data_IF_929625827529
#
_entry.id   IF_929625827529
#
_cell.length_a   1.000
_cell.length_b   1.000
_cell.length_c   1.000
_cell.angle_alpha   90.00
_cell.angle_beta   90.00
_cell.angle_gamma   90.00
#
_symmetry.space_group_name_H-M   'P 1'
#
loop_
_entity.id
_entity.type
_entity.pdbx_description
1 polymer ?
#
# COMPACT_ATOMS: atom_id res chain seq x y z
N UNK A 1 -32.54 40.33 62.50
CA UNK A 1 -33.15 39.69 61.26
C UNK A 1 -32.67 39.75 60.05
N UNK A 2 -31.94 38.33 60.31
CA UNK A 2 -31.32 37.93 58.60
C UNK A 2 -31.06 36.38 58.62
N UNK A 3 -31.51 35.92 57.10
CA UNK A 3 -31.96 34.75 57.24
C UNK A 3 -30.57 33.97 56.62
N UNK A 4 -30.12 32.56 57.26
CA UNK A 4 -29.47 31.70 57.14
C UNK A 4 -29.30 31.03 56.16
N UNK A 5 -28.38 30.98 54.79
CA UNK A 5 -28.10 30.37 53.56
C UNK A 5 -27.41 29.14 53.62
N UNK A 6 -28.31 28.31 53.72
CA UNK A 6 -27.42 26.67 53.39
C UNK A 6 -26.70 26.39 52.36
N UNK A 7 -25.63 25.97 52.14
CA UNK A 7 -24.84 25.54 51.40
C UNK A 7 -24.74 24.24 51.03
N UNK A 8 -25.29 23.69 50.15
CA UNK A 8 -25.19 22.61 49.36
C UNK A 8 -23.94 21.90 48.66
N UNK A 9 -23.05 21.24 48.95
CA UNK A 9 -22.12 20.84 48.87
C UNK A 9 -22.33 19.34 47.76
N UNK A 10 -21.95 19.81 46.59
CA UNK A 10 -22.24 18.84 45.51
C UNK A 10 -21.11 18.19 45.29
N UNK A 11 -21.08 16.95 44.89
CA UNK A 11 -19.95 16.18 44.84
C UNK A 11 -19.98 15.90 42.98
N UNK A 12 -19.06 16.55 42.41
CA UNK A 12 -18.76 15.79 40.96
C UNK A 12 -17.37 15.01 40.99
N UNK A 13 -17.89 13.72 40.40
CA UNK A 13 -17.53 12.65 40.29
C UNK A 13 -16.95 12.29 38.23
N UNK A 14 -15.82 13.36 38.21
CA UNK A 14 -15.71 12.97 36.67
C UNK A 14 -14.70 12.22 36.43
N UNK A 15 -15.74 10.99 35.50
CA UNK A 15 -15.62 9.60 34.72
C UNK A 15 -14.55 10.60 34.21
N UNK A 16 -13.37 10.01 33.99
CA UNK A 16 -12.36 9.82 33.08
C UNK A 16 -12.31 8.79 32.36
N UNK A 17 -13.08 8.63 30.82
CA UNK A 17 -13.10 7.63 29.62
C UNK A 17 -11.51 7.76 29.11
N UNK A 18 -10.61 7.11 29.59
CA UNK A 18 -9.08 6.91 29.19
C UNK A 18 -9.78 6.04 27.37
N UNK A 19 -9.93 6.92 26.50
CA UNK A 19 -9.65 6.70 25.04
C UNK A 19 -8.03 5.78 25.17
N UNK A 20 -8.13 4.69 24.62
CA UNK A 20 -7.34 4.34 24.26
C UNK A 20 -6.72 4.14 22.43
N UNK A 21 -5.53 5.16 22.61
CA UNK A 21 -5.50 4.90 20.95
C UNK A 21 -6.00 4.08 20.38
N UNK A 22 -6.62 3.77 19.47
CA UNK A 22 -7.01 2.31 18.25
C UNK A 22 -5.51 2.81 17.44
N UNK A 23 -4.56 1.45 17.57
CA UNK A 23 -3.63 1.87 16.70
C UNK A 23 -4.15 0.88 15.48
N UNK A 24 -3.94 1.99 14.34
CA UNK A 24 -4.60 1.95 13.12
C UNK A 24 -3.92 0.88 12.57
N UNK A 25 -4.25 -0.99 12.77
CA UNK A 25 -3.80 -1.92 12.21
C UNK A 25 -3.06 -1.75 10.66
N UNK A 26 -1.42 -1.58 10.69
CA UNK A 26 -1.13 -2.11 9.29
C UNK A 26 -1.64 -2.95 8.71
N UNK A 27 -2.17 -3.09 7.38
CA UNK A 27 -1.91 -4.06 6.40
C UNK A 27 -1.01 -5.24 6.28
N UNK A 28 -1.59 -6.31 6.68
CA UNK A 28 -0.84 -7.32 6.54
C UNK A 28 -0.54 -7.90 5.02
N UNK A 29 -1.41 -7.90 4.02
CA UNK A 29 -1.24 -8.53 2.99
C UNK A 29 -2.78 -7.59 2.20
N UNK A 30 -2.58 -8.13 0.70
CA UNK A 30 -3.18 -7.39 -0.27
C UNK A 30 -4.19 -8.45 -0.84
N UNK A 31 -5.33 -8.78 -1.06
CA UNK A 31 -5.82 -10.23 -1.64
C UNK A 31 -6.26 -9.74 -3.43
N UNK A 32 -5.35 -10.46 -3.61
CA UNK A 32 -4.58 -10.98 -5.35
C UNK A 32 -5.46 -11.79 -6.41
N UNK A 33 -5.90 -12.62 -5.34
CA UNK A 33 -7.36 -13.52 -6.40
C UNK A 33 -8.18 -13.74 -5.46
N UNK A 34 -9.35 -14.08 -5.67
CA UNK A 34 -10.36 -15.20 -4.72
C UNK A 34 -11.39 -16.16 -5.65
N UNK A 35 -10.99 -17.23 -5.79
CA UNK A 35 -11.59 -17.95 -6.37
C UNK A 35 -12.89 -18.51 -5.47
N UNK A 36 -14.20 -19.13 -6.11
CA UNK A 36 -15.33 -19.76 -5.83
C UNK A 36 -15.52 -18.94 -4.58
N UNK A 37 -16.20 -19.39 -3.37
CA UNK A 37 -17.04 -18.82 -2.02
C UNK A 37 -15.86 -18.58 -1.34
N UNK A 38 -15.69 -17.18 -0.95
CA UNK A 38 -14.63 -16.94 -0.07
C UNK A 38 -15.68 -15.71 0.62
N UNK A 39 -16.30 -15.73 2.34
CA UNK A 39 -17.01 -14.76 3.21
C UNK A 39 -16.38 -13.74 3.52
N UNK A 40 -16.45 -12.69 3.31
CA UNK A 40 -15.73 -11.47 4.18
C UNK A 40 -14.17 -10.65 3.94
N UNK A 41 -13.98 -11.31 2.31
CA UNK A 41 -12.68 -10.38 1.73
C UNK A 41 -13.04 -10.49 0.07
N UNK A 42 -12.52 -9.39 -0.85
CA UNK A 42 -12.86 -9.59 -2.09
C UNK A 42 -11.41 -9.03 -2.72
N UNK A 43 -11.59 -9.19 -3.76
CA UNK A 43 -10.32 -8.93 -4.60
C UNK A 43 -9.74 -7.51 -4.73
N UNK A 44 -8.18 -7.41 -4.48
CA UNK A 44 -7.84 -5.76 -3.72
C UNK A 44 -8.15 -5.50 -2.32
N UNK A 45 -8.83 -6.40 -1.54
CA UNK A 45 -8.57 -5.70 -0.15
C UNK A 45 -7.62 -6.45 0.26
N UNK A 46 -7.62 -5.17 1.81
CA UNK A 46 -6.41 -5.11 2.60
C UNK A 46 -6.97 -6.05 3.36
N UNK A 47 -5.64 -6.93 3.85
CA UNK A 47 -6.57 -8.01 5.35
C UNK A 47 -4.81 -7.76 6.51
N UNK A 48 -5.83 -7.29 7.47
CA UNK A 48 -4.94 -7.55 8.99
C UNK A 48 -4.66 -8.65 9.47
N UNK A 49 -3.70 -8.34 9.96
CA UNK A 49 -3.13 -9.92 11.31
C UNK A 49 -4.40 -10.15 12.01
N UNK A 50 -4.54 -11.58 12.02
CA UNK A 50 -5.86 -12.13 12.81
C UNK A 50 -6.72 -12.19 12.42
N UNK A 51 -6.85 -11.79 10.65
CA UNK A 51 -8.24 -12.12 10.34
C UNK A 51 -8.35 -14.00 9.83
N UNK A 52 -9.58 -14.46 9.94
CA UNK A 52 -9.62 -15.43 9.91
C UNK A 52 -10.47 -15.63 8.33
N UNK A 53 -10.11 -16.12 7.53
CA UNK A 53 -10.69 -16.27 6.02
C UNK A 53 -11.23 -17.77 6.58
N UNK A 54 -12.19 -18.26 5.80
CA UNK A 54 -13.01 -19.36 5.98
C UNK A 54 -13.02 -19.85 4.18
N UNK A 55 -12.11 -20.36 3.76
CA UNK A 55 -12.45 -21.12 2.68
C UNK A 55 -13.35 -22.79 2.33
N UNK A 56 -14.32 -22.68 1.42
CA UNK A 56 -14.85 -23.41 0.93
C UNK A 56 -14.23 -24.33 0.20
N UNK A 57 -15.26 -25.91 0.06
CA UNK A 57 -14.61 -26.63 -1.26
C UNK A 57 -14.36 -26.10 -2.45
N UNK A 58 -12.87 -26.56 -2.98
CA UNK A 58 -12.43 -26.01 -4.46
C UNK A 58 -12.37 -24.01 -4.77
N UNK A 59 -12.55 -23.71 -2.87
CA UNK A 59 -12.39 -22.52 -3.01
C UNK A 59 -10.73 -21.65 -3.01
N UNK A 60 -10.45 -21.05 -3.20
CA UNK A 60 -9.00 -20.44 -3.32
C UNK A 60 -9.04 -19.15 -2.85
N UNK A 61 -8.31 -18.42 -2.25
CA UNK A 61 -7.40 -16.83 -2.04
C UNK A 61 -5.71 -17.05 -2.63
N UNK A 62 -5.50 -16.36 -3.20
CA UNK A 62 -4.15 -15.80 -3.58
C UNK A 62 -3.90 -14.11 -2.36
N UNK A 63 -2.76 -14.32 -1.82
CA UNK A 63 -2.77 -13.08 -0.75
C UNK A 63 -1.17 -12.61 -0.53
N UNK A 64 -1.28 -11.52 -0.98
CA UNK A 64 0.29 -10.99 -0.84
C UNK A 64 0.82 -10.38 0.19
N UNK A 65 1.83 -10.59 1.14
CA UNK A 65 1.89 -9.99 2.08
C UNK A 65 3.47 -8.81 1.93
N UNK A 66 2.38 -7.54 2.73
CA UNK A 66 3.18 -5.95 2.08
C UNK A 66 4.56 -6.32 2.84
N UNK A 67 5.02 -6.80 4.22
CA UNK A 67 5.96 -7.07 4.82
C UNK A 67 7.25 -7.97 4.20
N UNK A 68 6.97 -8.79 3.82
CA UNK A 68 7.73 -9.98 3.92
C UNK A 68 7.76 -10.50 2.18
N UNK A 69 6.98 -10.19 1.12
CA UNK A 69 6.87 -10.38 -0.36
C UNK A 69 7.01 -12.15 -0.32
N UNK A 70 6.00 -11.97 0.29
CA UNK A 70 5.69 -14.17 0.53
C UNK A 70 3.98 -13.71 -0.59
N UNK A 71 3.88 -13.93 -1.71
CA UNK A 71 3.17 -14.73 -2.33
C UNK A 71 2.46 -15.70 -1.68
N UNK A 72 0.89 -15.93 -1.22
CA UNK A 72 0.09 -17.43 -0.92
C UNK A 72 -0.58 -17.63 -1.46
N UNK A 73 -0.71 -18.88 -2.15
CA UNK A 73 -1.75 -19.45 -2.74
C UNK A 73 -2.40 -20.37 -2.03
N UNK A 74 -3.62 -20.42 -1.78
CA UNK A 74 -4.14 -21.16 -0.51
C UNK A 74 -5.76 -21.84 -0.71
N UNK A 75 -6.02 -23.03 -0.69
CA UNK A 75 -6.83 -23.60 -1.26
C UNK A 75 -7.89 -24.12 -0.16
N UNK A 76 -9.21 -24.39 -0.07
CA UNK A 76 -9.34 -24.83 1.10
C UNK A 76 -9.31 -24.26 2.31
N UNK A 77 -9.89 -25.20 3.63
CA UNK A 77 -9.78 -24.99 4.70
C UNK A 77 -10.01 -23.11 5.25
N UNK A 78 -9.20 -23.58 6.56
CA UNK A 78 -9.10 -22.56 7.40
C UNK A 78 -7.92 -21.21 7.63
N UNK A 79 -8.04 -20.05 6.82
CA UNK A 79 -6.54 -19.23 7.09
C UNK A 79 -6.39 -18.50 8.20
N UNK A 80 -5.78 -18.30 8.74
CA UNK A 80 -5.11 -17.07 10.19
C UNK A 80 -4.45 -16.51 9.44
N UNK A 81 -4.82 -15.45 9.29
CA UNK A 81 -4.01 -14.12 8.42
C UNK A 81 -2.84 -13.92 9.20
N UNK A 82 -1.34 -13.79 9.01
CA UNK A 82 -0.25 -13.30 10.01
C UNK A 82 0.16 -12.06 9.89
N UNK A 83 1.34 -11.72 10.66
CA UNK A 83 1.69 -10.20 9.72
C UNK A 83 2.10 -10.50 8.58
N UNK A 84 3.52 -11.86 8.30
CA UNK A 84 4.06 -12.07 6.98
C UNK A 84 3.58 -13.18 6.44
N UNK A 85 3.04 -14.40 6.84
CA UNK A 85 2.50 -15.12 6.41
C UNK A 85 1.27 -15.36 7.40
N UNK A 86 0.87 -16.72 6.31
CA UNK A 86 -0.64 -17.28 6.99
C UNK A 86 -0.40 -18.43 7.12
N UNK A 87 -0.85 -18.93 8.43
CA UNK A 87 -1.57 -20.47 9.40
C UNK A 87 -2.34 -21.02 8.77
N UNK A 88 -2.38 -22.22 7.67
CA UNK A 88 -3.49 -22.74 7.38
C UNK A 88 -4.03 -24.13 8.14
N UNK A 89 -5.09 -24.20 8.13
CA UNK A 89 -5.74 -25.25 8.72
C UNK A 89 -6.59 -26.40 7.42
N UNK A 90 -6.81 -27.85 7.60
CA UNK A 90 -7.49 -28.81 6.29
C UNK A 90 -7.53 -27.71 4.76
N UNK A 91 -6.47 -27.11 4.79
CA UNK A 91 -5.84 -26.71 3.52
C UNK A 91 -4.92 -26.82 2.71
N UNK A 92 -4.51 -26.18 1.83
CA UNK A 92 -3.02 -26.42 1.38
C UNK A 92 -2.66 -24.98 1.01
N UNK A 93 -1.27 -24.61 1.12
CA UNK A 93 -0.66 -23.14 1.01
C UNK A 93 0.41 -23.37 0.43
N UNK A 94 0.25 -22.81 -0.96
CA UNK A 94 2.28 -22.51 -1.92
C UNK A 94 2.37 -21.48 -1.33
N UNK A 95 3.39 -21.15 -1.13
CA UNK A 95 4.19 -20.36 -1.23
C UNK A 95 5.51 -19.96 -1.95
N UNK A 96 5.50 -18.49 -2.34
CA UNK A 96 5.99 -18.16 -3.53
C UNK A 96 7.21 -16.65 -2.85
N UNK A 97 8.04 -16.77 -2.93
CA UNK A 97 8.74 -15.53 -2.49
C UNK A 97 9.15 -14.57 -3.74
N UNK A 98 8.44 -13.46 -3.94
CA UNK A 98 8.76 -12.80 -4.88
C UNK A 98 9.38 -11.21 -5.43
N UNK A 99 9.76 -11.30 -6.17
CA UNK A 99 10.78 -9.63 -5.89
C UNK A 99 9.69 -8.52 -5.46
N UNK A 100 9.97 -7.64 -4.57
CA UNK A 100 8.93 -6.84 -4.00
C UNK A 100 10.02 -5.74 -3.52
N UNK A 101 9.83 -4.83 -3.35
CA UNK A 101 10.49 -3.64 -1.98
C UNK A 101 9.53 -3.37 -0.65
N UNK A 102 9.44 -3.64 0.26
CA UNK A 102 8.98 -3.24 1.06
C UNK A 102 8.69 -2.20 1.93
N UNK A 103 9.64 -0.76 1.17
CA UNK A 103 9.46 0.36 1.45
C UNK A 103 9.01 1.13 0.14
N UNK A 104 8.58 0.34 -1.07
CA UNK A 104 7.61 0.48 -2.02
C UNK A 104 6.25 0.41 -1.58
N UNK A 105 5.98 -0.50 -0.62
CA UNK A 105 4.61 -0.34 0.07
C UNK A 105 4.44 1.32 1.10
N UNK A 106 5.57 1.87 1.33
CA UNK A 106 5.20 2.90 2.44
C UNK A 106 6.58 4.01 1.67
N UNK A 107 5.54 4.42 0.65
CA UNK A 107 6.62 5.75 0.19
C UNK A 107 6.44 6.88 0.61
N UNK A 108 7.56 7.48 1.32
CA UNK A 108 7.55 8.43 2.27
C UNK A 108 7.29 9.36 1.39
N UNK A 109 6.67 10.50 1.88
CA UNK A 109 6.45 12.11 1.35
C UNK A 109 8.25 12.73 1.29
N UNK A 110 8.82 12.85 0.17
CA UNK A 110 9.95 13.00 -0.19
C UNK A 110 9.80 14.41 -0.94
N UNK A 111 10.03 15.53 -0.03
CA UNK A 111 9.68 16.90 -1.17
C UNK A 111 10.60 16.93 -2.00
N UNK A 112 10.61 16.08 -3.49
CA UNK A 112 11.40 16.34 -4.56
C UNK A 112 11.37 18.04 -4.70
N UNK A 113 11.80 19.00 -4.12
CA UNK A 113 11.49 20.57 -4.13
C UNK A 113 12.74 21.29 -4.54
N UNK A 114 13.84 20.45 -4.29
CA UNK A 114 15.14 21.06 -4.71
C UNK A 114 15.44 20.13 -5.86
N UNK A 115 15.54 21.10 -7.02
CA UNK A 115 14.84 20.79 -8.46
C UNK A 115 15.44 19.48 -9.34
N UNK A 116 14.95 19.12 -9.74
CA UNK A 116 15.09 17.84 -10.38
C UNK A 116 16.16 17.22 -11.22
N UNK A 117 17.53 18.48 -11.32
CA UNK A 117 18.63 18.06 -11.78
C UNK A 117 19.90 18.95 -10.51
N UNK A 118 19.59 19.25 -9.53
CA UNK A 118 20.21 19.29 -8.50
C UNK A 118 20.27 18.29 -7.36
N UNK A 119 19.34 17.89 -7.37
CA UNK A 119 19.11 16.82 -5.89
C UNK A 119 19.74 15.04 -5.74
N UNK A 120 20.11 14.76 -7.12
CA UNK A 120 20.68 14.10 -7.58
C UNK A 120 22.04 13.96 -7.74
N UNK A 121 22.65 15.27 -7.57
CA UNK A 121 24.36 15.74 -7.25
C UNK A 121 24.17 15.71 -5.65
N UNK A 122 23.29 16.35 -5.24
CA UNK A 122 23.74 16.58 -3.50
C UNK A 122 23.31 15.46 -2.81
N UNK A 123 22.89 14.33 -3.31
CA UNK A 123 22.44 13.08 -2.90
C UNK A 123 24.24 12.47 -3.09
N UNK A 124 25.28 12.44 -3.78
CA UNK A 124 26.41 12.36 -3.76
C UNK A 124 27.75 13.10 -2.80
N UNK A 125 27.26 14.57 -2.23
CA UNK A 125 27.87 15.16 -1.43
C UNK A 125 27.96 15.65 -0.18
N UNK A 126 26.16 15.40 0.75
CA UNK A 126 26.51 16.36 1.55
C UNK A 126 25.52 14.68 2.37
N UNK A 127 26.21 13.63 2.87
CA UNK A 127 25.79 12.90 4.02
C UNK A 127 26.78 11.99 3.82
N UNK A 128 27.91 11.39 5.11
CA UNK A 128 28.64 10.77 5.36
C UNK A 128 27.56 9.15 6.01
N UNK A 129 26.73 8.71 4.54
CA UNK A 129 25.56 7.90 4.64
C UNK A 129 25.48 7.21 3.65
N UNK A 130 25.45 6.07 2.57
CA UNK A 130 25.28 5.90 1.63
C UNK A 130 24.15 6.51 0.78
N UNK A 131 23.43 7.19 -0.10
CA UNK A 131 22.47 7.71 -0.52
C UNK A 131 21.10 6.98 -0.48
N UNK A 132 20.14 7.24 0.15
CA UNK A 132 18.79 6.17 0.39
C UNK A 132 18.34 5.61 -0.69
N UNK A 133 18.51 4.36 -0.58
CA UNK A 133 17.84 3.60 -2.09
C UNK A 133 16.29 4.45 -2.03
N UNK A 134 16.03 4.54 -3.64
CA UNK A 134 14.52 4.77 -3.72
C UNK A 134 13.84 3.33 -3.80
N UNK A 135 12.62 3.58 -3.16
CA UNK A 135 11.33 2.63 -3.35
C UNK A 135 11.42 2.10 -4.91
N UNK A 136 11.70 0.74 -5.23
CA UNK A 136 11.59 0.44 -6.10
C UNK A 136 10.40 -0.89 -6.63
N UNK A 137 9.96 -1.07 -7.51
CA UNK A 137 8.79 -1.53 -8.10
C UNK A 137 9.29 -2.39 -9.48
N UNK A 138 8.88 -3.91 -9.70
CA UNK A 138 9.63 -5.22 -9.76
C UNK A 138 8.74 -4.95 -11.15
N UNK A 139 7.92 -4.59 -11.47
CA UNK A 139 6.73 -4.96 -12.90
C UNK A 139 7.07 -3.14 -13.29
N UNK A 140 6.43 -3.13 -14.52
CA UNK A 140 6.29 -1.87 -15.68
C UNK A 140 4.86 -1.03 -15.54
N UNK A 141 4.17 -2.15 -14.73
CA UNK A 141 2.41 -1.41 -14.92
C UNK A 141 2.34 -1.31 -13.62
N UNK A 142 2.34 -0.11 -13.02
CA UNK A 142 2.19 -0.06 -11.55
C UNK A 142 0.40 -0.35 -10.82
N UNK A 143 0.60 -0.58 -9.77
CA UNK A 143 -0.67 -0.82 -9.26
C UNK A 143 -0.52 0.55 -8.29
N UNK A 144 -1.09 1.55 -8.50
CA UNK A 144 -0.93 2.93 -7.65
C UNK A 144 -2.57 2.58 -6.96
N UNK A 145 -1.95 3.26 -5.28
CA UNK A 145 -3.17 3.17 -4.65
C UNK A 145 -3.43 4.53 -4.05
N UNK A 146 -4.61 5.38 -4.18
CA UNK A 146 -5.16 6.39 -3.94
C UNK A 146 -6.70 6.91 -3.81
N UNK A 147 -6.64 7.77 -3.61
CA UNK A 147 -8.16 8.24 -3.63
C UNK A 147 -8.42 8.65 -4.73
N UNK A 148 -9.87 8.58 -5.12
CA UNK A 148 -10.60 9.13 -6.18
C UNK A 148 -10.54 10.50 -6.22
N UNK A 149 -10.91 11.29 -7.20
CA UNK A 149 -11.33 12.34 -7.46
C UNK A 149 -10.00 13.39 -7.86
N UNK A 150 -8.83 12.69 -7.58
CA UNK A 150 -7.19 13.24 -7.42
C UNK A 150 -6.75 13.34 -9.28
N UNK A 151 -5.61 13.97 -9.20
CA UNK A 151 -5.28 14.21 -10.76
C UNK A 151 -3.78 13.45 -10.16
N UNK A 152 -3.15 11.73 -11.00
CA UNK A 152 -2.06 11.27 -10.86
C UNK A 152 -0.99 11.79 -12.05
N UNK A 153 -0.38 12.32 -11.60
CA UNK A 153 1.05 12.38 -12.97
C UNK A 153 2.57 11.98 -12.35
N UNK A 154 2.43 11.32 -13.64
CA UNK A 154 4.11 10.40 -13.46
C UNK A 154 4.56 10.79 -14.11
N UNK A 155 6.42 11.73 -13.42
CA UNK A 155 7.37 12.11 -14.14
C UNK A 155 8.24 10.86 -14.22
N UNK A 156 8.92 10.67 -15.54
CA UNK A 156 10.41 10.26 -15.51
C UNK A 156 11.55 11.18 -15.30
N UNK A 157 12.10 11.40 -13.82
CA UNK A 157 13.81 12.21 -13.73
C UNK A 157 14.81 11.95 -14.00
N UNK A 158 14.67 10.55 -15.04
CA UNK A 158 16.45 10.41 -15.50
C UNK A 158 15.92 10.21 -17.22
N UNK A 159 15.10 10.77 -17.60
CA UNK A 159 14.56 10.45 -19.08
C UNK A 159 14.27 11.45 -19.65
N UNK A 160 13.78 11.45 -21.07
CA UNK A 160 13.09 12.67 -21.74
C UNK A 160 11.55 12.07 -22.22
N UNK A 161 10.66 11.34 -21.59
CA UNK A 161 9.49 10.33 -21.47
C UNK A 161 8.87 11.44 -21.27
N UNK A 162 7.40 11.29 -22.07
CA UNK A 162 6.27 12.50 -21.90
C UNK A 162 5.78 11.94 -20.19
N UNK A 163 5.57 12.77 -19.59
CA UNK A 163 4.77 13.10 -18.35
C UNK A 163 3.19 12.55 -18.32
N UNK A 164 3.08 11.55 -17.57
CA UNK A 164 1.97 10.74 -18.12
C UNK A 164 0.82 11.49 -16.81
N UNK A 165 -0.13 12.28 -17.29
CA UNK A 165 -1.22 12.83 -16.42
C UNK A 165 -2.21 12.10 -15.88
N UNK A 166 -3.17 11.33 -15.57
CA UNK A 166 -4.17 10.56 -15.34
C UNK A 166 -5.23 11.14 -13.89
N UNK A 167 -6.47 11.39 -14.77
CA UNK A 167 -7.57 12.02 -14.00
C UNK A 167 -8.00 10.32 -13.20
N UNK A 168 -8.16 10.44 -11.69
CA UNK A 168 -8.04 9.39 -11.08
C UNK A 168 -9.88 9.54 -10.68
N UNK A 169 -10.59 9.22 -11.55
CA UNK A 169 -12.36 8.95 -11.91
C UNK A 169 -12.73 7.45 -10.80
N UNK A 170 -13.65 7.36 -10.15
CA UNK A 170 -14.29 6.57 -9.58
C UNK A 170 -14.15 5.26 -10.38
N UNK A 171 -14.58 5.51 -11.78
CA UNK A 171 -15.00 4.18 -12.68
C UNK A 171 -13.41 3.71 -13.02
N UNK A 172 -12.77 3.95 -13.47
CA UNK A 172 -11.21 3.81 -13.72
C UNK A 172 -10.61 3.39 -12.29
N UNK A 173 -11.31 3.17 -11.00
CA UNK A 173 -10.51 2.67 -10.04
C UNK A 173 -10.81 1.24 -9.83
N UNK A 174 -10.17 0.21 -9.14
CA UNK A 174 -10.85 -0.95 -8.50
C UNK A 174 -11.20 -0.14 -7.19
N UNK A 175 -12.41 -0.64 -6.42
CA UNK A 175 -12.91 -0.29 -4.95
C UNK A 175 -12.85 1.05 -5.04
N UNK A 176 -12.79 2.13 -5.68
CA UNK A 176 -12.37 3.44 -5.90
C UNK A 176 -11.12 3.91 -4.68
N UNK A 177 -9.88 3.08 -4.70
CA UNK A 177 -8.85 3.15 -4.24
C UNK A 177 -7.71 2.70 -5.40
N UNK A 178 -8.04 1.92 -6.41
CA UNK A 178 -6.58 1.18 -6.79
C UNK A 178 -6.74 1.76 -8.55
N UNK A 179 -5.72 2.84 -8.50
CA UNK A 179 -5.26 2.90 -10.21
C UNK A 179 -4.12 1.51 -10.56
N UNK A 180 -4.90 0.90 -11.72
CA UNK A 180 -3.96 0.06 -12.56
C UNK A 180 -3.50 0.40 -13.88
N UNK A 181 -2.06 0.72 -13.59
CA UNK A 181 -1.58 1.04 -15.58
C UNK A 181 -1.82 -0.35 -16.09
N UNK A 182 -1.31 -1.55 -15.64
CA UNK A 182 -1.48 -2.43 -16.67
C UNK A 182 -3.67 -2.53 -17.27
N UNK A 183 -4.62 -2.71 -16.73
CA UNK A 183 -5.63 -2.37 -17.25
C UNK A 183 -5.92 -1.53 -17.82
N UNK A 184 -4.90 0.08 -17.85
CA UNK A 184 -5.09 0.97 -18.33
C UNK A 184 -4.19 1.37 -19.69
N UNK A 185 -3.35 0.39 -20.31
CA UNK A 185 -2.72 -0.02 -21.28
C UNK A 185 -1.58 1.05 -21.11
N UNK A 186 -0.96 1.30 -19.94
CA UNK A 186 0.24 2.24 -19.48
C UNK A 186 0.86 1.24 -18.71
N UNK A 187 2.48 1.76 -18.96
CA UNK A 187 3.80 0.89 -18.83
C UNK A 187 4.89 2.11 -18.27
N UNK A 188 5.89 2.05 -17.86
CA UNK A 188 6.73 2.41 -17.49
C UNK A 188 7.79 2.22 -17.92
N UNK A 189 9.25 2.71 -18.18
CA UNK A 189 10.56 1.76 -18.93
C UNK A 189 11.82 1.58 -17.62
N UNK A 190 11.66 0.31 -18.14
CA UNK A 190 12.84 -0.85 -17.02
C UNK A 190 14.11 -0.28 -16.89
N UNK A 191 14.25 0.35 -15.36
CA UNK A 191 15.25 1.00 -14.69
C UNK A 191 15.11 2.39 -14.54
N UNK A 192 14.35 3.35 -14.96
CA UNK A 192 13.98 4.41 -14.72
C UNK A 192 14.00 4.89 -13.75
N UNK A 193 13.58 6.31 -13.22
CA UNK A 193 13.61 6.61 -11.71
C UNK A 193 12.01 7.63 -12.04
N UNK A 194 11.32 7.59 -11.61
CA UNK A 194 10.32 8.24 -11.74
C UNK A 194 9.69 9.73 -10.64
N UNK A 195 8.81 10.11 -10.57
CA UNK A 195 8.35 10.92 -9.70
C UNK A 195 7.21 10.98 -9.69
N UNK A 196 6.42 10.57 -8.69
CA UNK A 196 4.49 10.48 -8.48
C UNK A 196 3.94 11.13 -7.79
N UNK A 197 3.00 11.97 -8.10
CA UNK A 197 2.31 13.75 -7.65
C UNK A 197 1.04 13.53 -7.51
N UNK A 198 0.54 13.59 -6.70
CA UNK A 198 -0.83 13.51 -6.31
C UNK A 198 -1.19 15.12 -5.21
N UNK A 199 -1.46 16.12 -6.00
CA UNK A 199 -1.99 17.24 -5.35
C UNK A 199 -0.59 17.84 -4.91
N UNK A 200 -0.78 18.25 -3.90
CA UNK A 200 0.97 18.82 -3.66
C UNK A 200 1.78 17.85 -3.18
N UNK A 201 1.76 16.45 -2.96
CA UNK A 201 2.10 15.35 -2.63
C UNK A 201 3.34 14.95 -3.60
N UNK A 202 4.58 14.21 -3.19
CA UNK A 202 5.44 13.88 -4.14
C UNK A 202 6.10 12.80 -4.13
N UNK A 203 6.40 11.70 -4.73
CA UNK A 203 6.82 10.40 -4.19
C UNK A 203 7.64 10.21 -5.34
N UNK A 204 8.77 10.07 -4.85
CA UNK A 204 10.40 9.26 -5.61
C UNK A 204 9.82 7.88 -5.68
N UNK A 205 10.33 7.13 -6.92
CA UNK A 205 10.27 5.98 -7.03
C UNK A 205 11.16 5.06 -7.70
N UNK A 206 11.42 3.65 -8.23
CA UNK A 206 12.47 3.41 -9.33
C UNK A 206 11.69 2.41 -9.90
N UNK A 207 12.06 1.94 -11.12
CA UNK A 207 11.89 0.45 -11.70
C UNK A 207 12.48 0.04 -12.12
N UNK A 208 12.49 -1.41 -11.34
CA UNK A 208 13.99 -2.29 -11.62
C UNK A 208 14.32 -2.16 -13.36
N UNK A 209 15.50 -2.66 -13.12
CA UNK A 209 16.07 -2.67 -14.82
C UNK A 209 15.76 -4.10 -15.20
N UNK A 210 15.13 -4.70 -14.71
CA UNK A 210 14.67 -6.43 -15.32
C UNK A 210 13.20 -6.23 -15.22
N UNK A 211 12.62 -5.13 -15.02
CA UNK A 211 11.15 -5.37 -14.35
C UNK A 211 10.73 -5.39 -16.37
N UNK A 212 9.79 -6.56 -16.17
CA UNK A 212 8.69 -6.76 -17.95
C UNK A 212 7.50 -6.59 -17.67
N UNK A 213 6.78 -6.21 -18.67
CA UNK A 213 5.47 -6.28 -18.97
C UNK A 213 4.94 -7.89 -18.27
N UNK A 214 5.31 -8.94 -18.08
CA UNK A 214 4.81 -10.02 -17.68
C UNK A 214 4.09 -9.69 -16.44
N UNK A 215 2.61 -10.60 -16.04
CA UNK A 215 2.03 -10.39 -15.16
C UNK A 215 3.20 -10.53 -13.37
N UNK A 216 2.82 -9.16 -12.69
CA UNK A 216 3.78 -9.21 -11.71
C UNK A 216 2.92 -9.55 -10.70
N UNK A 217 3.11 -9.91 -9.36
CA UNK A 217 2.20 -10.11 -8.23
C UNK A 217 2.86 -8.62 -7.81
N UNK A 218 1.31 -8.22 -7.20
CA UNK A 218 0.85 -6.99 -6.85
C UNK A 218 1.92 -6.49 -5.88
N UNK A 219 2.19 -6.68 -4.93
CA UNK A 219 3.20 -6.73 -4.01
C UNK A 219 4.56 -5.97 -4.49
N UNK A 220 4.73 -6.55 -5.67
CA UNK A 220 5.80 -6.38 -6.34
C UNK A 220 5.62 -4.91 -7.17
N UNK A 221 5.03 -4.88 -7.23
CA UNK A 221 4.17 -3.28 -8.03
C UNK A 221 3.51 -2.37 -7.80
N UNK A 222 3.44 -2.26 -6.49
CA UNK A 222 1.90 -1.87 -5.33
C UNK A 222 2.93 -0.02 -5.13
N UNK A 223 2.54 0.86 -5.36
CA UNK A 223 2.61 2.16 -5.05
C UNK A 223 1.47 2.79 -4.04
N UNK A 224 1.86 2.66 -3.01
CA UNK A 224 0.89 3.15 -1.76
C UNK A 224 1.10 4.65 -1.51
N UNK A 225 0.51 5.72 -2.14
CA UNK A 225 0.24 6.92 -1.92
C UNK A 225 -0.57 7.96 -1.22
N UNK A 226 -1.17 7.25 -0.30
CA UNK A 226 -2.31 7.34 0.38
C UNK A 226 -2.97 6.06 1.53
#
# INVERSE_FOLDING_TARGET
MRIPMRSLIGAVVGALCVATPALAETPAAIVEDVQGKVDGIAFMDYVAPGKIIKLGPKASVTLSYLKSCLRETISEGVVLVGAEQSTVQLGEVKRDKVPCDTNAAKLSEREANQSAATTFRTMRSDAKGAPAKLPTIYGVAPLVQAKSGSTLVIERTDGKEPTITVPLKSEAMIGGKFYDFAKAGKSLTPGGSYLAILGAKRYAFQVDASATSSPTPIVGRLLRLE
#
